data_IF_251552912451
#
_entry.id   IF_251552912451
#
_cell.length_a   1.000
_cell.length_b   1.000
_cell.length_c   1.000
_cell.angle_alpha   90.00
_cell.angle_beta   90.00
_cell.angle_gamma   90.00
#
_symmetry.space_group_name_H-M   'P 1'
#
loop_
_entity.id
_entity.type
_entity.pdbx_description
1 polymer ?
#
# COMPACT_ATOMS: atom_id res chain seq x y z
N UNK A 1 1.22 32.00 19.22
CA UNK A 1 2.37 31.11 18.99
C UNK A 1 2.24 30.29 17.58
N UNK A 2 3.03 30.56 16.81
CA UNK A 2 3.96 30.52 15.37
C UNK A 2 4.99 29.36 15.73
N UNK A 3 4.38 27.73 15.49
CA UNK A 3 4.93 26.95 15.59
C UNK A 3 5.32 27.02 14.57
N UNK A 4 6.70 27.44 13.76
CA UNK A 4 7.58 26.70 12.69
C UNK A 4 6.89 25.66 12.01
N UNK A 5 6.40 25.57 10.75
CA UNK A 5 6.41 24.45 9.74
C UNK A 5 7.69 24.24 9.22
N UNK A 6 8.57 23.69 10.38
CA UNK A 6 10.05 23.07 9.67
C UNK A 6 9.39 22.45 8.30
N UNK A 7 10.19 22.12 7.07
CA UNK A 7 10.31 22.24 5.85
C UNK A 7 10.98 20.72 6.33
N UNK A 8 9.66 19.88 5.83
CA UNK A 8 10.10 18.31 6.13
C UNK A 8 8.86 17.96 5.11
N UNK A 9 8.92 18.26 3.63
CA UNK A 9 7.94 17.72 2.51
C UNK A 9 8.28 16.24 1.95
N UNK A 10 8.60 15.65 3.29
CA UNK A 10 8.96 13.90 3.22
C UNK A 10 6.92 13.64 3.15
N UNK A 11 6.91 13.73 1.87
CA UNK A 11 5.28 12.61 1.70
C UNK A 11 5.61 11.29 2.15
N UNK A 12 5.14 10.86 3.38
CA UNK A 12 5.32 9.74 3.75
C UNK A 12 4.20 9.06 2.63
N UNK A 13 5.30 7.45 2.20
CA UNK A 13 5.04 6.70 1.26
C UNK A 13 3.34 6.18 2.28
N UNK A 14 3.40 6.11 3.08
CA UNK A 14 1.94 5.70 3.78
C UNK A 14 0.51 6.71 2.95
N UNK A 15 1.16 8.40 3.18
CA UNK A 15 0.23 8.67 1.99
C UNK A 15 -0.24 8.46 0.72
N UNK A 16 1.17 8.52 0.03
CA UNK A 16 0.51 8.43 -1.18
C UNK A 16 0.13 7.18 -1.75
N UNK A 17 0.15 5.92 -0.75
CA UNK A 17 -0.14 4.80 -0.83
C UNK A 17 -1.80 4.65 -0.16
N UNK A 18 -2.21 5.98 0.60
CA UNK A 18 -3.64 6.08 0.96
C UNK A 18 -3.63 5.02 2.30
N UNK A 19 -2.59 4.25 2.78
CA UNK A 19 -2.10 3.28 4.01
C UNK A 19 -2.57 3.86 5.30
N UNK A 20 -4.24 3.53 6.08
CA UNK A 20 -4.60 4.16 7.29
C UNK A 20 -4.28 2.99 8.40
N UNK A 21 -4.79 1.55 7.37
CA UNK A 21 -4.65 0.75 8.95
C UNK A 21 -3.34 -0.26 8.23
N UNK A 22 -2.97 -1.33 9.87
CA UNK A 22 -1.77 -1.67 9.46
C UNK A 22 -2.24 -3.28 10.20
N UNK A 23 -1.67 -4.46 9.93
CA UNK A 23 -0.80 -4.70 8.45
C UNK A 23 -1.29 -4.12 7.19
N UNK A 24 -0.88 -3.83 6.50
CA UNK A 24 -1.32 -3.35 4.77
C UNK A 24 0.07 -4.12 3.84
N UNK A 25 -1.26 -4.78 2.57
CA UNK A 25 0.04 -5.50 1.32
C UNK A 25 -0.98 -4.71 0.14
N UNK A 26 -0.12 -4.39 -0.65
CA UNK A 26 -0.23 -3.65 -2.27
C UNK A 26 0.06 -4.15 -3.12
N UNK A 27 -0.37 -4.60 -3.88
CA UNK A 27 -0.38 -4.68 -5.19
C UNK A 27 -0.55 -4.41 -6.57
N UNK A 28 0.59 -4.15 -7.09
CA UNK A 28 0.92 -2.67 -7.75
C UNK A 28 1.44 -3.51 -9.26
N UNK A 29 1.07 -2.91 -10.61
CA UNK A 29 1.72 -3.18 -12.13
C UNK A 29 3.40 -2.72 -11.82
N UNK A 30 3.96 -3.27 -13.03
CA UNK A 30 4.78 -2.00 -13.53
C UNK A 30 4.72 -0.65 -13.63
N UNK A 31 3.81 -0.32 -14.20
CA UNK A 31 3.27 1.03 -14.48
C UNK A 31 2.94 1.66 -13.54
N UNK A 32 2.70 0.85 -11.88
CA UNK A 32 2.83 2.01 -10.76
C UNK A 32 1.34 1.89 -10.31
N UNK A 33 0.88 1.38 -10.97
CA UNK A 33 -1.15 0.92 -10.57
C UNK A 33 -1.14 0.30 -9.89
N UNK A 34 -2.54 0.68 -9.01
CA UNK A 34 -2.41 -0.43 -7.65
C UNK A 34 -3.36 -1.09 -8.01
N UNK A 35 -3.16 -2.20 -8.31
CA UNK A 35 -4.45 -3.18 -8.93
C UNK A 35 -4.89 -3.69 -7.94
N UNK A 36 -4.50 -3.88 -6.25
CA UNK A 36 -5.48 -4.37 -5.38
C UNK A 36 -4.86 -4.12 -3.94
N UNK A 37 -5.56 -4.12 -2.75
CA UNK A 37 -4.94 -3.81 -0.97
C UNK A 37 -5.68 -5.11 -0.60
N UNK A 38 -4.62 -5.51 0.46
CA UNK A 38 -5.12 -6.13 1.50
C UNK A 38 -4.96 -5.68 3.21
N UNK A 39 -5.80 -5.24 4.13
CA UNK A 39 -5.50 -5.09 4.60
C UNK A 39 -6.30 -6.22 6.16
N UNK A 40 -5.30 -6.42 7.16
CA UNK A 40 -5.87 -7.37 8.35
C UNK A 40 -4.87 -8.83 8.25
N UNK A 41 -5.26 -9.23 9.67
CA UNK A 41 -5.36 -10.79 9.55
C UNK A 41 -4.94 -11.94 8.55
N UNK A 42 -5.87 -11.57 7.93
CA UNK A 42 -6.22 -12.94 6.73
C UNK A 42 -5.40 -12.14 5.27
N UNK A 43 -5.10 -11.20 5.63
CA UNK A 43 -4.26 -10.66 4.26
C UNK A 43 -3.31 -11.76 3.34
N UNK A 44 -2.81 -12.32 3.83
CA UNK A 44 -2.03 -13.48 3.29
C UNK A 44 -2.17 -14.14 2.39
N UNK A 45 -3.77 -14.87 2.67
CA UNK A 45 -4.28 -15.99 2.17
C UNK A 45 -4.64 -15.38 0.46
N UNK A 46 -5.73 -14.00 0.56
CA UNK A 46 -6.15 -13.37 -0.48
C UNK A 46 -4.89 -13.03 -1.42
N UNK A 47 -3.67 -12.68 -0.72
CA UNK A 47 -2.79 -11.89 -1.57
C UNK A 47 -2.49 -13.60 -2.19
N UNK A 48 -2.04 -14.57 -2.05
CA UNK A 48 -1.33 -15.97 -2.17
C UNK A 48 -2.63 -16.10 -3.23
N UNK A 49 -3.56 -15.98 -3.19
CA UNK A 49 -4.77 -16.63 -4.24
C UNK A 49 -4.62 -15.44 -5.57
N UNK A 50 -4.77 -14.42 -5.31
CA UNK A 50 -4.41 -13.31 -6.18
C UNK A 50 -3.35 -13.41 -7.26
N UNK A 51 -2.04 -13.68 -6.17
CA UNK A 51 -0.84 -13.91 -7.38
C UNK A 51 -0.73 -14.82 -8.30
N UNK A 52 -1.39 -15.81 -7.49
CA UNK A 52 -0.71 -17.35 -8.37
C UNK A 52 -1.95 -17.43 -9.53
N UNK A 53 -2.85 -15.99 -9.07
CA UNK A 53 -3.99 -16.53 -10.59
C UNK A 53 -3.55 -15.17 -11.16
N UNK A 54 -2.55 -14.13 -11.21
CA UNK A 54 -1.48 -13.76 -12.04
C UNK A 54 -0.66 -14.24 -13.06
N UNK A 55 -0.03 -15.59 -12.27
CA UNK A 55 1.15 -16.27 -12.91
C UNK A 55 0.80 -17.44 -13.09
N UNK A 56 -0.65 -17.49 -13.55
CA UNK A 56 -0.95 -18.53 -14.24
C UNK A 56 -0.81 -18.27 -15.69
N UNK A 57 -0.47 -17.43 -16.31
CA UNK A 57 -0.49 -17.29 -17.47
C UNK A 57 0.75 -16.52 -18.06
#
# INVERSE_FOLDING_TARGET
MNILRSRNTNFDISDQYDVHLLPTKILTSPTEEILKRYVGSDMNTRFIQDLQEIFKH
#
